data_IF_676201913359
#
_entry.id   IF_676201913359
#
_cell.length_a   1.000
_cell.length_b   1.000
_cell.length_c   1.000
_cell.angle_alpha   90.00
_cell.angle_beta   90.00
_cell.angle_gamma   90.00
#
_symmetry.space_group_name_H-M   'P 1'
#
loop_
_entity.id
_entity.type
_entity.pdbx_description
1 polymer ?
#
# COMPACT_ATOMS: atom_id res chain seq x y z
N UNK A 1 -6.23 -28.40 -42.09
CA UNK A 1 -5.81 -29.80 -43.11
C UNK A 1 -4.45 -29.87 -41.95
N UNK A 2 -5.07 -30.84 -41.14
CA UNK A 2 -3.63 -31.14 -40.03
C UNK A 2 -2.71 -31.99 -40.47
N UNK A 3 -1.25 -31.85 -40.69
CA UNK A 3 -0.13 -32.62 -40.67
C UNK A 3 0.79 -32.94 -38.99
N UNK A 4 0.28 -34.11 -38.93
CA UNK A 4 1.34 -34.54 -37.77
C UNK A 4 2.07 -35.19 -38.20
N UNK A 5 3.49 -34.65 -37.70
CA UNK A 5 4.82 -35.37 -37.81
C UNK A 5 5.42 -36.00 -36.42
N UNK A 6 5.53 -37.04 -36.20
CA UNK A 6 6.06 -37.60 -35.29
C UNK A 6 7.92 -37.15 -35.18
N UNK A 7 8.10 -36.99 -34.20
CA UNK A 7 9.76 -37.07 -33.92
C UNK A 7 9.92 -37.52 -32.49
N UNK A 8 10.79 -38.73 -32.20
CA UNK A 8 11.45 -39.54 -31.47
C UNK A 8 12.06 -38.71 -30.48
N UNK A 9 12.13 -39.50 -28.85
CA UNK A 9 12.93 -38.93 -28.26
C UNK A 9 13.99 -40.04 -27.61
N UNK A 10 15.42 -39.56 -28.00
CA UNK A 10 16.55 -40.32 -27.39
C UNK A 10 17.78 -38.80 -27.78
N UNK A 11 18.79 -39.34 -26.66
CA UNK A 11 20.05 -38.42 -26.42
C UNK A 11 19.80 -37.03 -25.91
N UNK A 12 20.21 -37.25 -24.60
CA UNK A 12 21.37 -36.04 -24.32
C UNK A 12 22.69 -35.35 -25.31
N UNK A 13 22.57 -34.16 -24.79
CA UNK A 13 24.05 -32.95 -24.91
C UNK A 13 24.09 -32.57 -26.20
N UNK A 14 23.52 -31.52 -26.38
CA UNK A 14 23.97 -30.92 -27.09
C UNK A 14 23.63 -29.00 -26.85
N UNK A 15 24.81 -28.36 -26.36
CA UNK A 15 24.39 -26.54 -25.84
C UNK A 15 23.88 -25.51 -26.83
N UNK A 16 23.53 -24.78 -26.90
CA UNK A 16 23.48 -23.51 -27.33
C UNK A 16 22.09 -23.34 -28.40
N UNK A 17 21.91 -22.30 -28.76
CA UNK A 17 21.06 -20.97 -29.43
C UNK A 17 19.95 -21.51 -29.55
N UNK A 18 19.08 -20.69 -29.04
CA UNK A 18 17.61 -19.97 -29.42
C UNK A 18 17.57 -18.49 -29.82
N UNK A 19 17.38 -18.26 -31.25
CA UNK A 19 17.38 -16.87 -31.35
C UNK A 19 15.64 -16.33 -31.12
N UNK A 20 15.86 -15.15 -30.29
CA UNK A 20 14.46 -14.41 -30.20
C UNK A 20 14.60 -13.76 -31.11
N UNK A 21 12.90 -13.92 -31.95
CA UNK A 21 12.54 -13.00 -33.04
C UNK A 21 11.71 -11.83 -31.99
N UNK A 22 12.72 -10.71 -32.78
CA UNK A 22 12.36 -9.15 -32.75
C UNK A 22 10.82 -8.88 -33.07
N UNK A 23 10.49 -7.89 -32.45
CA UNK A 23 9.80 -7.03 -32.56
C UNK A 23 10.36 -5.59 -31.52
N UNK A 24 10.72 -4.61 -32.65
CA UNK A 24 11.27 -2.86 -32.88
C UNK A 24 10.56 -2.29 -31.60
N UNK A 25 11.88 -1.81 -31.09
CA UNK A 25 11.87 -0.41 -31.01
C UNK A 25 11.96 0.69 -29.44
N UNK A 26 12.61 0.45 -28.76
CA UNK A 26 13.12 0.89 -27.62
C UNK A 26 14.95 0.91 -27.34
N UNK A 27 15.79 1.58 -27.36
CA UNK A 27 17.10 1.82 -27.30
C UNK A 27 17.39 1.43 -25.70
N UNK A 28 17.77 0.03 -25.32
CA UNK A 28 18.07 -0.30 -24.03
C UNK A 28 19.58 -0.70 -23.99
N UNK A 29 20.53 0.18 -23.63
CA UNK A 29 21.71 0.19 -23.53
C UNK A 29 21.83 -0.97 -21.96
N UNK A 30 21.91 -2.57 -22.52
CA UNK A 30 22.07 -3.10 -21.81
C UNK A 30 23.58 -2.75 -21.57
N UNK A 31 24.44 -2.70 -19.77
CA UNK A 31 25.72 -3.21 -19.67
C UNK A 31 25.58 -4.29 -19.41
N UNK A 32 26.51 -4.95 -19.65
CA UNK A 32 27.03 -6.08 -19.09
C UNK A 32 27.44 -6.82 -18.04
N UNK A 33 27.45 -7.77 -17.51
CA UNK A 33 27.52 -8.35 -15.96
C UNK A 33 28.64 -7.98 -15.89
N UNK A 34 28.11 -6.73 -14.46
CA UNK A 34 29.44 -6.75 -13.42
C UNK A 34 29.08 -7.72 -12.24
N UNK A 35 30.28 -8.77 -12.37
CA UNK A 35 30.05 -10.09 -11.52
C UNK A 35 31.26 -9.13 -10.16
N UNK A 36 30.46 -8.80 -8.60
CA UNK A 36 31.13 -8.26 -7.90
C UNK A 36 32.08 -9.18 -7.28
N UNK A 37 32.88 -8.29 -7.17
CA UNK A 37 33.87 -9.34 -6.34
C UNK A 37 33.91 -9.22 -4.96
N UNK A 38 34.24 -10.16 -3.67
CA UNK A 38 34.03 -9.96 -2.80
C UNK A 38 35.44 -9.78 -2.24
N UNK A 39 35.59 -8.43 -1.88
CA UNK A 39 37.05 -7.96 -1.38
C UNK A 39 36.88 -8.24 0.07
N UNK A 40 37.76 -8.74 0.27
CA UNK A 40 37.93 -9.67 1.55
C UNK A 40 38.72 -9.32 2.84
N UNK A 41 38.88 -7.79 2.43
CA UNK A 41 40.56 -7.59 3.44
C UNK A 41 39.70 -6.15 3.78
N UNK A 42 39.15 -5.63 4.35
CA UNK A 42 39.00 -4.65 5.59
C UNK A 42 37.58 -4.30 6.32
N UNK A 43 37.71 -6.13 7.53
CA UNK A 43 36.26 -6.31 8.38
C UNK A 43 36.93 -5.45 9.40
N UNK A 44 37.24 -4.63 9.59
CA UNK A 44 37.92 -4.02 11.10
C UNK A 44 37.09 -2.79 11.22
N UNK A 45 36.09 -3.43 12.50
CA UNK A 45 35.34 -2.79 13.35
C UNK A 45 33.72 -2.57 12.80
N UNK A 46 33.01 -3.37 13.27
CA UNK A 46 31.54 -3.37 12.78
C UNK A 46 30.95 -2.17 13.41
N UNK A 47 30.44 -1.10 12.70
CA UNK A 47 30.04 0.25 13.78
C UNK A 47 28.58 -0.35 13.17
N UNK A 48 28.32 -1.46 13.35
CA UNK A 48 26.20 -1.74 13.11
C UNK A 48 25.92 -1.55 14.00
N UNK A 49 25.02 -0.16 13.98
CA UNK A 49 24.10 -0.02 14.86
C UNK A 49 22.89 -0.50 14.22
N UNK A 50 22.37 -1.46 14.57
CA UNK A 50 21.03 -1.95 14.08
C UNK A 50 19.87 -0.94 14.42
N UNK A 51 19.45 -0.44 13.49
CA UNK A 51 18.57 0.94 13.91
C UNK A 51 17.02 0.80 14.64
N UNK A 52 16.96 1.68 16.06
CA UNK A 52 15.84 1.43 16.51
C UNK A 52 14.91 1.43 16.09
N UNK A 53 14.20 1.40 14.25
CA UNK A 53 13.31 1.82 13.72
C UNK A 53 13.68 1.47 12.42
N UNK A 54 13.98 0.22 11.58
CA UNK A 54 14.19 0.06 10.13
C UNK A 54 13.32 0.22 9.31
N UNK A 55 11.70 0.24 9.48
CA UNK A 55 10.77 0.74 8.65
C UNK A 55 10.58 2.25 9.18
N UNK A 56 11.22 2.95 8.48
CA UNK A 56 10.95 4.62 8.68
C UNK A 56 11.99 5.44 7.51
N UNK A 57 11.59 6.39 7.27
CA UNK A 57 12.36 7.77 6.40
C UNK A 57 13.65 7.89 6.83
N UNK A 58 14.37 7.53 6.55
CA UNK A 58 15.84 7.57 6.13
C UNK A 58 16.38 8.27 5.31
N UNK A 59 17.70 9.67 5.05
CA UNK A 59 18.17 10.12 4.30
C UNK A 59 19.56 9.34 3.85
N UNK A 60 19.60 9.76 2.74
CA UNK A 60 20.43 9.30 2.16
C UNK A 60 21.70 10.67 1.62
N UNK A 61 20.44 11.18 0.79
CA UNK A 61 21.38 12.69 0.75
C UNK A 61 20.47 13.40 0.85
N UNK A 62 20.96 14.97 1.93
CA UNK A 62 19.78 16.11 2.48
C UNK A 62 19.24 16.07 1.03
N UNK A 63 17.88 16.48 0.80
CA UNK A 63 16.89 17.14 0.29
C UNK A 63 16.80 17.27 -1.04
N UNK A 64 17.22 15.61 -1.24
CA UNK A 64 17.36 14.84 -3.13
C UNK A 64 17.39 13.47 -2.94
N UNK A 65 17.64 12.75 -2.04
CA UNK A 65 17.93 10.79 -1.75
C UNK A 65 17.31 10.51 -0.78
N UNK A 66 16.30 10.10 0.12
CA UNK A 66 15.64 9.03 0.73
C UNK A 66 15.41 7.72 0.82
N UNK A 67 15.23 7.08 1.49
CA UNK A 67 15.09 5.67 1.74
C UNK A 67 13.95 5.49 2.81
N UNK A 68 13.08 3.80 2.12
CA UNK A 68 11.80 3.77 3.46
C UNK A 68 11.78 2.55 4.15
N UNK A 69 12.40 1.83 3.04
CA UNK A 69 12.05 0.07 2.92
C UNK A 69 12.13 -0.71 2.08
N UNK A 70 12.82 -2.04 2.20
CA UNK A 70 13.37 -2.68 1.14
C UNK A 70 12.84 -4.15 1.19
N UNK A 71 12.64 -4.96 -0.18
CA UNK A 71 12.25 -5.81 -0.02
C UNK A 71 12.77 -6.75 -1.54
N UNK A 72 12.40 -8.21 -1.13
CA UNK A 72 13.16 -9.18 -2.33
C UNK A 72 11.92 -8.94 -3.50
N UNK A 73 12.37 -8.74 -4.79
CA UNK A 73 11.24 -9.55 -5.42
C UNK A 73 10.86 -10.78 -5.36
N UNK A 74 9.41 -10.72 -4.88
CA UNK A 74 9.00 -11.95 -5.09
C UNK A 74 8.98 -12.67 -6.49
N UNK A 75 8.86 -12.09 -7.81
CA UNK A 75 8.51 -12.32 -9.09
C UNK A 75 9.81 -13.10 -9.85
N UNK A 76 11.25 -12.61 -9.36
CA UNK A 76 12.43 -12.73 -10.21
C UNK A 76 12.55 -14.24 -9.74
N UNK A 77 13.18 -14.75 -10.16
CA UNK A 77 13.63 -16.32 -10.42
C UNK A 77 14.87 -16.76 -11.20
N UNK A 78 15.80 -15.64 -11.48
CA UNK A 78 17.15 -15.49 -12.22
C UNK A 78 18.05 -15.65 -10.72
N UNK A 79 17.66 -14.67 -10.52
CA UNK A 79 18.78 -13.00 -9.54
C UNK A 79 17.69 -12.85 -8.35
N UNK A 80 18.35 -12.42 -7.19
CA UNK A 80 18.06 -12.06 -6.23
C UNK A 80 17.91 -10.80 -6.63
N UNK A 81 16.56 -9.76 -6.58
CA UNK A 81 16.48 -8.77 -6.59
C UNK A 81 15.72 -7.95 -5.75
N UNK A 82 16.69 -7.04 -5.35
CA UNK A 82 16.15 -6.01 -4.29
C UNK A 82 15.24 -4.74 -4.77
N UNK A 83 14.47 -4.45 -3.60
CA UNK A 83 13.60 -3.33 -4.16
C UNK A 83 14.00 -2.35 -2.88
N UNK A 84 14.61 -1.44 -3.37
CA UNK A 84 14.60 -0.81 -1.98
C UNK A 84 13.45 0.74 -2.62
N UNK A 85 12.47 0.83 -1.31
CA UNK A 85 11.23 1.83 -1.76
C UNK A 85 12.03 3.35 -0.83
N UNK A 86 11.52 4.26 -1.76
CA UNK A 86 12.30 5.64 -1.16
C UNK A 86 11.67 6.78 -1.91
N UNK A 87 12.49 7.88 -1.85
CA UNK A 87 12.15 9.46 -2.95
C UNK A 87 13.26 9.79 -3.10
N UNK A 88 13.27 10.49 -4.38
CA UNK A 88 14.20 10.97 -5.29
C UNK A 88 14.00 12.33 -5.93
N UNK A 89 14.66 13.35 -5.51
CA UNK A 89 14.23 14.97 -6.51
C UNK A 89 14.33 14.52 -8.04
N UNK A 90 13.06 15.56 -8.35
CA UNK A 90 12.93 15.43 -10.56
C UNK A 90 14.06 15.26 -10.91
N UNK A 91 14.75 16.57 -10.65
CA UNK A 91 16.21 16.53 -11.95
C UNK A 91 17.37 15.46 -12.03
N UNK A 92 17.24 14.44 -10.77
CA UNK A 92 18.07 13.33 -10.67
C UNK A 92 17.57 12.06 -11.35
N UNK A 93 15.91 12.41 -11.77
CA UNK A 93 15.39 11.39 -12.79
C UNK A 93 15.40 11.46 -14.03
N UNK A 94 15.51 12.99 -14.31
CA UNK A 94 16.12 13.77 -15.71
C UNK A 94 17.80 13.47 -16.09
N UNK A 95 18.33 13.12 -15.47
CA UNK A 95 19.84 13.35 -15.59
C UNK A 95 20.77 11.99 -14.80
N UNK A 96 19.79 10.89 -15.15
CA UNK A 96 20.54 9.56 -14.00
C UNK A 96 22.26 9.31 -14.05
N UNK A 97 22.71 9.92 -15.14
CA UNK A 97 24.27 9.92 -14.67
C UNK A 97 24.88 10.89 -13.62
N UNK A 98 23.85 11.49 -13.22
CA UNK A 98 24.14 12.08 -11.56
C UNK A 98 24.03 11.41 -10.48
N UNK A 99 23.67 10.01 -10.68
CA UNK A 99 23.13 8.88 -9.48
C UNK A 99 24.34 7.85 -9.87
N UNK A 100 25.41 8.34 -8.95
CA UNK A 100 26.34 6.94 -8.97
C UNK A 100 25.82 5.90 -7.25
N UNK A 101 24.82 5.25 -7.60
CA UNK A 101 24.52 4.63 -6.24
C UNK A 101 24.79 3.07 -5.81
N UNK A 102 24.59 3.00 -4.90
CA UNK A 102 25.38 1.01 -4.56
C UNK A 102 24.78 0.78 -3.30
N UNK A 103 24.12 -0.58 -3.46
CA UNK A 103 23.25 -1.19 -2.25
C UNK A 103 24.46 -2.08 -1.85
N UNK A 104 24.83 -1.00 -0.62
CA UNK A 104 25.73 -2.52 0.83
C UNK A 104 24.52 -3.08 1.57
N UNK A 105 24.76 -4.37 1.43
CA UNK A 105 24.38 -5.42 2.44
C UNK A 105 24.91 -6.55 2.52
N UNK A 106 24.36 -6.58 4.28
CA UNK A 106 24.57 -6.85 5.23
C UNK A 106 24.12 -8.48 5.46
N UNK A 107 24.81 -9.50 5.60
CA UNK A 107 24.28 -10.61 5.65
C UNK A 107 24.47 -11.18 6.84
N UNK A 108 23.69 -11.28 7.97
CA UNK A 108 24.32 -11.04 9.40
C UNK A 108 24.43 -12.98 9.65
N UNK A 109 24.18 -13.29 8.97
CA UNK A 109 23.98 -14.75 9.50
C UNK A 109 25.32 -15.63 8.88
N UNK A 110 25.66 -14.83 7.61
CA UNK A 110 27.20 -15.67 7.36
C UNK A 110 28.62 -14.26 7.63
N UNK A 111 27.78 -13.43 8.15
CA UNK A 111 29.07 -11.79 8.51
C UNK A 111 29.75 -11.99 7.05
N UNK A 112 28.82 -11.76 6.37
CA UNK A 112 29.27 -11.23 4.82
C UNK A 112 28.69 -9.68 4.56
N UNK A 113 29.50 -9.26 3.65
CA UNK A 113 29.04 -7.90 3.01
C UNK A 113 29.46 -7.78 1.74
N UNK A 114 28.09 -7.45 0.47
CA UNK A 114 28.05 -7.61 -0.72
C UNK A 114 27.82 -6.28 -0.89
N UNK A 115 28.98 -5.07 -1.97
CA UNK A 115 28.29 -4.19 -2.55
C UNK A 115 28.26 -4.36 -3.95
N UNK A 116 26.75 -4.00 -4.44
CA UNK A 116 26.72 -3.79 -5.66
C UNK A 116 25.51 -2.58 -6.12
N UNK A 117 26.42 -1.98 -7.20
CA UNK A 117 25.79 -0.81 -8.18
C UNK A 117 24.25 -1.09 -8.22
N UNK A 118 23.59 0.10 -8.10
CA UNK A 118 22.24 -0.09 -8.79
C UNK A 118 22.01 -0.32 -9.93
N UNK A 119 21.31 -1.29 -10.60
CA UNK A 119 20.53 -1.54 -11.41
C UNK A 119 19.86 -0.68 -12.16
N UNK A 120 18.96 0.02 -11.68
CA UNK A 120 18.03 0.90 -12.54
C UNK A 120 17.26 1.52 -10.89
N UNK A 121 17.06 2.76 -11.11
CA UNK A 121 15.61 3.91 -11.01
C UNK A 121 14.86 3.41 -11.51
N UNK A 122 13.57 3.74 -10.78
CA UNK A 122 12.34 3.59 -11.09
C UNK A 122 11.60 4.84 -10.38
N UNK A 123 10.70 5.74 -11.64
CA UNK A 123 10.27 6.90 -11.05
C UNK A 123 8.37 5.71 -11.12
N UNK A 124 8.30 6.21 -9.77
CA UNK A 124 6.51 5.52 -9.67
C UNK A 124 5.90 6.14 -8.93
N UNK A 125 6.03 7.67 -8.98
CA UNK A 125 5.18 8.43 -8.79
C UNK A 125 3.61 8.66 -9.51
N UNK A 126 2.24 8.53 -8.64
CA UNK A 126 1.38 8.92 -9.42
C UNK A 126 1.14 9.95 -10.69
N UNK A 127 0.31 9.44 -11.44
CA UNK A 127 -0.04 10.42 -12.66
C UNK A 127 -0.46 11.54 -12.58
N UNK A 128 -1.60 11.71 -11.09
CA UNK A 128 -1.85 12.65 -10.85
C UNK A 128 -1.32 13.68 -9.99
N UNK A 129 -0.01 13.34 -9.55
CA UNK A 129 1.14 14.10 -9.04
C UNK A 129 2.07 14.57 -9.77
N UNK A 130 1.77 16.12 -10.50
CA UNK A 130 3.09 15.90 -11.43
C UNK A 130 3.61 16.94 -11.19
N UNK A 131 4.88 17.51 -11.37
CA UNK A 131 5.78 18.71 -11.50
C UNK A 131 6.25 18.91 -10.23
N UNK A 132 6.11 18.15 -9.13
CA UNK A 132 6.91 17.74 -7.56
C UNK A 132 8.19 17.75 -7.75
N UNK A 133 9.07 18.70 -6.63
CA UNK A 133 10.17 18.88 -6.61
C UNK A 133 10.54 17.07 -6.32
N UNK A 134 10.01 16.32 -5.37
CA UNK A 134 9.89 14.79 -4.86
C UNK A 134 9.27 14.20 -5.46
N UNK A 135 9.80 12.80 -5.84
CA UNK A 135 8.74 12.12 -6.50
C UNK A 135 8.81 10.38 -5.68
N UNK A 136 8.26 9.89 -5.55
CA UNK A 136 8.62 8.34 -5.12
C UNK A 136 9.32 7.66 -6.06
N UNK A 137 10.17 6.58 -5.28
CA UNK A 137 11.16 5.75 -6.23
C UNK A 137 11.55 4.48 -5.98
N UNK A 138 11.95 3.74 -7.13
CA UNK A 138 12.31 2.48 -6.60
C UNK A 138 13.91 2.02 -6.77
N UNK A 139 14.78 1.81 -6.11
CA UNK A 139 16.27 2.18 -6.38
C UNK A 139 16.32 0.19 -6.26
N UNK A 140 16.66 -0.39 -7.51
CA UNK A 140 17.02 -1.56 -7.33
C UNK A 140 18.13 -2.09 -7.77
N UNK A 141 18.43 -3.25 -6.79
CA UNK A 141 20.00 -3.76 -7.34
C UNK A 141 19.45 -5.09 -7.59
N UNK A 142 20.34 -5.63 -8.46
CA UNK A 142 21.01 -7.42 -8.53
C UNK A 142 21.58 -7.62 -7.54
N UNK A 143 21.47 -9.40 -7.63
CA UNK A 143 22.78 -9.99 -6.80
C UNK A 143 22.32 -11.44 -6.22
N UNK A 144 22.87 -12.08 -6.14
CA UNK A 144 23.16 -13.66 -5.98
C UNK A 144 23.39 -13.78 -4.50
N UNK A 145 22.18 -14.55 -4.02
CA UNK A 145 22.64 -14.92 -2.47
C UNK A 145 21.46 -16.19 -1.92
N UNK A 146 22.23 -17.01 -1.09
CA UNK A 146 21.42 -17.76 -1.14
C UNK A 146 19.89 -17.73 -0.04
N UNK A 147 18.65 -18.69 -0.68
CA UNK A 147 17.86 -18.51 0.05
C UNK A 147 17.61 -18.14 1.31
N UNK A 148 18.59 -18.97 2.01
CA UNK A 148 18.98 -19.31 3.93
C UNK A 148 19.13 -17.60 4.36
N UNK A 149 19.48 -16.96 3.95
CA UNK A 149 20.37 -16.20 4.24
C UNK A 149 19.65 -14.40 3.90
N UNK A 150 18.53 -14.83 2.98
CA UNK A 150 17.67 -13.32 2.91
C UNK A 150 16.82 -12.92 4.23
N UNK A 151 16.46 -14.31 4.76
CA UNK A 151 15.82 -13.40 6.42
C UNK A 151 16.39 -12.65 6.95
N UNK A 152 17.92 -12.45 7.07
CA UNK A 152 18.83 -11.69 8.40
C UNK A 152 19.50 -11.03 7.39
N UNK A 153 19.06 -10.82 6.40
CA UNK A 153 19.83 -9.27 5.77
C UNK A 153 19.33 -7.88 5.68
N UNK A 154 20.26 -6.83 5.75
CA UNK A 154 19.90 -5.75 5.81
C UNK A 154 20.69 -4.45 4.89
N UNK A 155 20.07 -3.42 4.33
CA UNK A 155 20.13 -3.01 3.38
C UNK A 155 20.38 -1.54 2.76
N UNK A 156 21.41 -1.24 2.86
CA UNK A 156 21.73 0.09 2.84
C UNK A 156 22.12 0.76 1.27
N UNK A 157 21.09 2.18 1.00
CA UNK A 157 21.59 2.82 -0.24
C UNK A 157 22.63 3.87 -0.12
N UNK A 158 23.94 3.85 -1.06
CA UNK A 158 24.46 4.73 -0.61
C UNK A 158 25.06 5.44 -1.95
N UNK A 159 25.46 7.34 -1.57
CA UNK A 159 25.49 7.72 -3.08
C UNK A 159 27.05 7.93 -3.59
N UNK A 160 27.92 7.41 -3.10
CA UNK A 160 28.69 7.34 -3.32
C UNK A 160 29.78 6.14 -1.94
N UNK A 161 30.95 5.28 -3.04
CA UNK A 161 31.68 4.71 -2.40
C UNK A 161 32.11 4.82 -0.99
N UNK A 162 32.47 6.16 -0.27
CA UNK A 162 33.26 6.65 0.75
C UNK A 162 31.88 7.41 1.70
N UNK A 163 31.27 6.83 1.52
CA UNK A 163 29.79 7.81 2.28
C UNK A 163 29.69 7.55 3.65
N UNK A 164 29.39 8.33 4.83
CA UNK A 164 29.07 7.67 6.11
C UNK A 164 28.01 6.76 5.64
N UNK A 165 27.99 5.70 6.43
CA UNK A 165 26.24 4.63 7.12
C UNK A 165 25.27 5.64 7.77
N UNK A 166 24.63 6.11 6.96
CA UNK A 166 23.13 7.19 7.75
C UNK A 166 22.33 6.32 7.38
N UNK A 167 22.03 5.22 6.76
CA UNK A 167 20.76 4.57 6.64
C UNK A 167 21.04 2.77 6.57
N UNK A 168 19.91 2.32 7.45
CA UNK A 168 20.11 0.94 7.05
C UNK A 168 18.08 0.36 7.32
N UNK A 169 18.11 -0.71 6.08
CA UNK A 169 16.75 -1.22 6.04
C UNK A 169 16.93 -2.68 6.31
N UNK A 170 15.52 -3.74 7.06
CA UNK A 170 15.42 -4.55 6.99
C UNK A 170 15.45 -5.12 5.76
N UNK A 171 15.36 -6.25 4.80
CA UNK A 171 15.29 -6.92 3.54
C UNK A 171 14.03 -7.55 3.92
N UNK A 172 13.01 -7.42 4.04
CA UNK A 172 11.71 -7.91 3.90
C UNK A 172 11.50 -9.10 2.76
N UNK A 173 11.63 -10.33 3.03
CA UNK A 173 11.69 -11.37 2.48
C UNK A 173 10.02 -12.05 2.41
N UNK A 174 9.38 -12.33 1.54
CA UNK A 174 7.59 -12.78 1.80
C UNK A 174 7.94 -14.32 0.65
N UNK A 175 9.11 -14.71 0.01
CA UNK A 175 9.03 -15.77 -0.87
C UNK A 175 8.64 -16.77 -0.44
N UNK A 176 9.17 -17.34 0.83
CA UNK A 176 9.15 -19.07 1.38
C UNK A 176 7.58 -18.56 2.66
N UNK A 177 7.17 -17.56 2.76
CA UNK A 177 5.76 -17.36 4.05
C UNK A 177 5.10 -18.22 3.79
N UNK A 178 3.66 -18.94 4.21
CA UNK A 178 2.79 -19.36 3.87
C UNK A 178 1.29 -17.41 4.03
N UNK A 179 0.61 -17.86 2.66
CA UNK A 179 -0.51 -17.29 3.23
C UNK A 179 -0.96 -16.86 4.72
N UNK A 180 -0.82 -15.91 4.90
CA UNK A 180 -1.62 -16.05 6.65
C UNK A 180 -2.63 -15.00 6.63
N UNK A 181 -3.32 -14.58 5.48
CA UNK A 181 -4.61 -13.37 5.88
C UNK A 181 -4.76 -13.85 4.09
N UNK A 182 -6.43 -13.50 4.43
CA UNK A 182 -7.60 -13.57 3.32
C UNK A 182 -7.37 -12.19 2.69
N UNK A 183 -7.94 -11.21 3.60
CA UNK A 183 -7.85 -9.75 3.30
C UNK A 183 -6.83 -8.52 4.18
N UNK A 184 -6.39 -7.89 3.67
CA UNK A 184 -5.49 -6.55 4.35
C UNK A 184 -6.18 -5.81 3.87
N UNK A 185 -6.27 -4.41 4.45
CA UNK A 185 -6.45 -2.93 3.99
C UNK A 185 -5.42 -1.98 4.18
N UNK A 186 -5.03 -1.76 2.86
CA UNK A 186 -4.21 -0.39 2.69
C UNK A 186 -4.63 0.69 2.67
N UNK A 187 -4.90 1.80 3.45
CA UNK A 187 -5.24 3.24 3.93
C UNK A 187 -4.60 3.75 2.38
N UNK A 188 -4.78 4.46 1.58
CA UNK A 188 -4.87 4.91 0.35
C UNK A 188 -3.76 6.14 0.64
N UNK A 189 -4.01 6.30 1.64
CA UNK A 189 -2.98 7.61 2.26
C UNK A 189 -2.74 7.74 3.62
N UNK A 190 -1.38 8.30 3.56
CA UNK A 190 -1.14 9.10 5.48
C UNK A 190 -1.68 9.43 6.06
N UNK A 191 -1.88 9.12 7.34
CA UNK A 191 -2.79 10.06 8.78
C UNK A 191 -2.31 11.27 9.09
N UNK A 192 -2.63 12.37 8.91
CA UNK A 192 -2.22 13.43 9.43
C UNK A 192 -3.15 14.36 9.79
N UNK A 193 -2.58 15.02 11.10
CA UNK A 193 -3.97 16.34 11.61
C UNK A 193 -4.90 15.44 11.71
N UNK A 194 -6.00 16.33 12.41
CA UNK A 194 -7.42 15.66 13.03
C UNK A 194 -8.23 14.75 12.54
N UNK A 195 -8.32 13.53 12.73
CA UNK A 195 -9.09 12.58 12.31
C UNK A 195 -10.25 12.67 13.44
N UNK A 196 -11.19 12.29 12.64
CA UNK A 196 -12.38 12.21 14.14
C UNK A 196 -12.71 10.69 14.06
N UNK A 197 -12.71 10.61 15.50
CA UNK A 197 -12.82 9.23 16.28
C UNK A 197 -13.61 8.58 16.18
N UNK A 198 -15.27 8.80 15.77
CA UNK A 198 -16.16 8.12 15.30
C UNK A 198 -15.84 7.45 14.33
N UNK A 199 -15.56 8.74 13.28
CA UNK A 199 -15.07 8.18 11.56
C UNK A 199 -14.03 6.96 11.73
N UNK A 200 -12.91 7.21 12.68
CA UNK A 200 -11.95 6.06 11.98
C UNK A 200 -12.55 4.66 12.63
N UNK A 201 -13.12 4.76 13.98
CA UNK A 201 -13.73 3.77 14.63
C UNK A 201 -14.60 2.89 13.62
N UNK A 202 -15.45 3.54 13.22
CA UNK A 202 -16.56 3.29 12.07
C UNK A 202 -16.08 3.15 11.05
N UNK A 203 -14.81 3.34 10.25
CA UNK A 203 -14.63 2.90 8.83
C UNK A 203 -13.56 1.79 9.61
N UNK A 204 -13.05 1.51 10.49
CA UNK A 204 -11.95 -0.33 11.31
C UNK A 204 -13.06 -1.08 11.33
N UNK A 205 -14.08 -1.10 11.89
CA UNK A 205 -15.16 -1.98 12.14
C UNK A 205 -15.76 -2.25 10.74
N UNK A 206 -16.03 -1.33 9.79
CA UNK A 206 -16.76 -1.86 8.57
C UNK A 206 -15.96 -2.96 8.40
N UNK A 207 -14.78 -2.38 7.91
CA UNK A 207 -13.59 -3.00 7.44
C UNK A 207 -13.58 -4.28 7.79
N UNK A 208 -13.60 -4.48 8.85
CA UNK A 208 -13.50 -5.82 9.75
C UNK A 208 -14.79 -6.77 9.57
N UNK A 209 -16.15 -6.22 9.65
CA UNK A 209 -17.30 -6.32 9.42
C UNK A 209 -16.61 -7.36 7.71
N UNK A 210 -16.40 -6.64 7.06
CA UNK A 210 -16.46 -6.82 5.79
C UNK A 210 -15.71 -8.17 5.03
N UNK A 211 -14.65 -8.56 6.07
CA UNK A 211 -13.46 -9.60 6.25
C UNK A 211 -12.49 -9.18 6.36
N UNK A 212 -11.99 -7.88 6.80
CA UNK A 212 -10.08 -7.84 7.12
C UNK A 212 -9.74 -8.58 8.15
N UNK A 213 -8.80 -8.88 7.81
CA UNK A 213 -7.82 -9.76 8.90
C UNK A 213 -6.81 -8.69 9.48
N UNK A 214 -5.99 -7.59 8.66
CA UNK A 214 -5.17 -6.93 9.06
C UNK A 214 -5.77 -5.69 8.05
N UNK A 215 -5.36 -4.79 8.69
CA UNK A 215 -5.30 -2.99 8.65
C UNK A 215 -3.79 -2.45 9.03
N UNK A 216 -3.29 -2.01 7.27
CA UNK A 216 -2.48 -1.17 7.08
C UNK A 216 -2.49 0.57 7.54
N UNK A 217 -2.13 0.81 8.30
CA UNK A 217 -1.91 2.87 8.53
C UNK A 217 -0.63 2.91 8.65
N UNK A 218 -0.42 4.03 7.93
CA UNK A 218 0.99 5.30 7.90
C UNK A 218 0.64 6.29 8.67
N UNK A 219 1.35 6.12 9.71
CA UNK A 219 1.14 7.55 10.69
C UNK A 219 2.42 8.58 10.40
N UNK A 220 2.22 9.91 9.98
CA UNK A 220 2.48 10.97 9.86
C UNK A 220 2.76 11.93 10.65
N UNK A 221 1.30 11.93 11.02
CA UNK A 221 0.91 13.37 12.32
C UNK A 221 -0.40 13.27 13.18
N UNK A 222 -1.03 11.99 13.24
CA UNK A 222 -2.10 12.51 13.50
C UNK A 222 -2.24 12.73 15.12
N UNK A 223 -3.33 13.31 15.53
CA UNK A 223 -3.28 14.04 16.85
C UNK A 223 -3.94 12.39 17.64
N UNK A 224 -2.78 12.49 18.91
CA UNK A 224 -2.67 11.59 20.41
C UNK A 224 -4.24 11.18 20.73
N UNK A 225 -4.54 11.83 20.48
CA UNK A 225 -6.78 11.19 20.72
C UNK A 225 -6.88 10.26 20.32
N UNK A 226 -6.12 9.86 19.10
CA UNK A 226 -6.74 8.44 18.26
C UNK A 226 -5.46 7.29 19.07
N UNK A 227 -4.72 7.56 19.85
CA UNK A 227 -3.66 6.97 20.46
C UNK A 227 -4.14 5.36 21.22
N UNK A 228 -5.53 5.56 22.40
CA UNK A 228 -6.18 4.85 22.99
C UNK A 228 -6.91 3.52 21.97
N UNK A 229 -7.52 4.21 20.59
CA UNK A 229 -8.13 3.60 19.53
C UNK A 229 -7.16 2.70 18.86
N UNK A 230 -6.11 3.58 18.32
CA UNK A 230 -5.05 2.29 17.55
C UNK A 230 -4.19 1.64 18.26
N UNK A 231 -4.42 1.76 19.45
CA UNK A 231 -3.21 0.74 20.41
C UNK A 231 -4.24 -0.18 20.63
N UNK A 232 -5.59 -0.05 21.17
CA UNK A 232 -6.79 -1.29 21.08
C UNK A 232 -6.46 -2.22 19.85
N UNK A 233 -6.84 -1.51 18.89
CA UNK A 233 -6.60 -2.13 17.50
C UNK A 233 -5.51 -3.09 17.08
N UNK A 234 -4.38 -2.37 17.15
CA UNK A 234 -2.62 -2.92 18.06
C UNK A 234 -2.67 -4.28 18.85
N UNK A 235 -3.44 -3.88 19.78
CA UNK A 235 -3.23 -5.36 20.94
C UNK A 235 -4.08 -5.95 20.04
N UNK A 236 -5.35 -6.16 19.85
CA UNK A 236 -6.15 -7.38 19.16
C UNK A 236 -5.56 -7.65 17.91
N UNK A 237 -4.46 -7.10 17.16
CA UNK A 237 -3.91 -7.37 15.91
C UNK A 237 -4.49 -7.07 14.70
N UNK A 238 -5.45 -6.22 14.87
CA UNK A 238 -6.78 -5.57 13.64
C UNK A 238 -5.07 -5.01 12.93
N UNK A 239 -4.66 -3.79 13.45
CA UNK A 239 -4.14 -2.62 13.15
C UNK A 239 -2.92 -3.12 13.45
N UNK A 240 -2.18 -2.84 11.80
CA UNK A 240 -0.83 -2.47 12.17
C UNK A 240 -0.32 -1.07 11.76
N UNK A 241 0.43 -0.39 12.29
CA UNK A 241 0.74 1.12 12.28
C UNK A 241 2.64 1.32 12.61
N UNK A 242 2.60 2.11 10.77
CA UNK A 242 4.25 2.23 10.71
C UNK A 242 4.15 3.62 10.41
N UNK A 243 5.53 4.17 11.29
CA UNK A 243 6.01 6.08 10.65
C UNK A 243 5.89 6.25 9.07
N UNK A 244 5.51 7.57 9.35
CA UNK A 244 5.42 8.03 7.86
C UNK A 244 6.37 9.52 8.06
N UNK A 245 6.22 9.70 8.80
CA UNK A 245 6.97 11.11 9.11
C UNK A 245 8.34 11.18 8.13
N UNK A 246 8.12 12.05 7.19
CA UNK A 246 8.94 12.43 6.30
C UNK A 246 10.24 13.81 6.97
N UNK A 247 11.48 13.22 6.90
CA UNK A 247 12.53 14.32 7.33
C UNK A 247 12.76 15.25 6.37
N UNK A 248 12.84 15.48 4.70
CA UNK A 248 13.12 16.40 4.28
C UNK A 248 12.07 17.55 4.25
N UNK A 249 12.82 18.39 4.24
CA UNK A 249 11.86 19.93 4.55
C UNK A 249 13.01 21.25 3.45
N UNK A 250 11.36 21.80 2.78
CA UNK A 250 11.52 22.19 1.67
C UNK A 250 10.64 23.59 2.23
N UNK A 251 11.26 25.01 1.95
CA UNK A 251 10.79 25.92 2.63
C UNK A 251 9.62 26.36 2.10
N UNK A 252 9.35 26.26 0.85
CA UNK A 252 8.08 26.52 -0.45
C UNK A 252 6.83 25.37 -0.27
N UNK A 253 7.23 23.62 0.57
CA UNK A 253 5.92 22.95 0.53
C UNK A 253 5.89 22.69 2.30
N UNK A 254 4.97 22.46 2.64
CA UNK A 254 4.63 21.86 3.61
C UNK A 254 4.76 20.30 3.51
N UNK A 255 4.85 20.03 5.09
CA UNK A 255 5.34 18.34 5.24
C UNK A 255 3.75 17.23 4.87
N UNK A 256 2.84 18.61 5.24
CA UNK A 256 1.75 17.15 4.31
C UNK A 256 1.49 17.24 3.02
N UNK A 257 1.69 17.88 2.17
CA UNK A 257 2.06 17.82 0.74
C UNK A 257 2.72 17.32 0.31
N UNK A 258 4.05 16.98 1.49
CA UNK A 258 5.18 16.27 0.72
C UNK A 258 5.24 14.77 1.13
N UNK A 259 4.22 14.71 2.57
CA UNK A 259 3.84 12.83 2.61
C UNK A 259 3.04 12.25 1.93
N UNK A 260 1.93 13.71 0.78
CA UNK A 260 0.83 13.12 -0.10
C UNK A 260 1.45 12.80 -1.65
N UNK A 261 2.71 13.72 -1.54
CA UNK A 261 3.40 13.37 -3.13
C UNK A 261 3.80 11.79 -2.90
N UNK A 262 4.14 11.53 -1.94
CA UNK A 262 4.81 9.88 -1.64
C UNK A 262 4.26 9.28 -1.23
N UNK A 263 2.32 8.79 -1.45
CA UNK A 263 1.49 8.18 -1.12
C UNK A 263 1.63 7.20 -2.26
N UNK A 264 2.47 7.28 -3.62
CA UNK A 264 2.34 5.84 -4.03
C UNK A 264 3.70 5.02 -3.76
N UNK A 265 4.67 5.79 -3.00
CA UNK A 265 5.76 4.46 -2.08
C UNK A 265 4.82 4.12 -1.23
N UNK A 266 4.34 5.04 -0.40
CA UNK A 266 3.20 4.14 0.84
C UNK A 266 2.46 3.03 0.25
N UNK A 267 1.72 3.06 -0.63
CA UNK A 267 1.02 2.06 -1.52
C UNK A 267 1.96 0.74 -2.27
N UNK A 268 2.90 1.41 -2.49
CA UNK A 268 3.90 0.22 -2.60
C UNK A 268 4.21 -0.23 -1.64
N UNK A 269 4.98 0.37 -0.95
CA UNK A 269 5.25 -0.56 0.82
C UNK A 269 4.47 -1.88 0.96
N UNK A 270 2.85 -0.86 1.13
CA UNK A 270 1.69 -1.82 1.93
C UNK A 270 1.38 -3.58 0.34
N UNK A 271 1.91 -3.45 -0.47
CA UNK A 271 1.80 -4.74 -1.58
C UNK A 271 2.96 -5.29 -1.01
N UNK A 272 4.14 -4.87 -1.07
CA UNK A 272 5.20 -5.53 -1.34
C UNK A 272 5.38 -6.10 0.23
N UNK A 273 4.74 -5.43 1.44
CA UNK A 273 4.59 -5.91 2.19
C UNK A 273 4.03 -7.22 2.69
N UNK A 274 2.78 -7.05 1.53
CA UNK A 274 2.25 -8.32 2.00
C UNK A 274 1.86 -9.43 0.73
N UNK A 275 2.61 -9.30 -0.07
CA UNK A 275 2.92 -9.73 -1.31
C UNK A 275 2.71 -10.99 -1.25
N UNK A 276 1.82 -12.43 -1.57
CA UNK A 276 1.63 -13.34 -1.30
C UNK A 276 1.31 -14.13 0.16
N UNK A 277 1.63 -13.00 1.13
CA UNK A 277 1.04 -13.26 2.71
C UNK A 277 -0.53 -13.00 2.46
N UNK A 278 -1.27 -11.89 2.31
CA UNK A 278 -2.43 -11.64 2.00
C UNK A 278 -2.80 -12.35 0.16
N UNK A 279 -4.30 -12.91 1.08
CA UNK A 279 -4.60 -13.55 -0.43
C UNK A 279 -5.41 -12.03 -1.38
N UNK A 280 -5.77 -11.18 -0.80
CA UNK A 280 -6.12 -9.75 -1.30
C UNK A 280 -6.12 -8.61 -0.03
N UNK A 281 -5.61 -8.00 -1.37
CA UNK A 281 -5.36 -6.51 -0.68
C UNK A 281 -6.36 -5.14 -1.19
N UNK A 282 -6.96 -4.53 -0.03
CA UNK A 282 -7.77 -3.79 -0.40
C UNK A 282 -7.27 -2.24 -0.36
N UNK A 283 -7.51 -1.50 -1.33
CA UNK A 283 -7.09 0.44 -0.86
C UNK A 283 -8.18 0.69 -1.17
N UNK A 284 -8.54 1.18 0.10
CA UNK A 284 -9.59 2.68 -0.19
C UNK A 284 -8.82 4.06 1.06
N UNK A 285 -9.31 4.74 0.94
CA UNK A 285 -9.37 5.89 1.70
C UNK A 285 -9.82 5.94 3.06
N UNK A 286 -9.66 6.71 4.39
CA UNK A 286 -10.32 6.88 5.44
C UNK A 286 -12.11 6.79 5.26
N UNK A 287 -11.97 7.67 4.37
CA UNK A 287 -14.01 7.82 3.81
C UNK A 287 -14.24 7.18 2.78
N UNK A 288 -14.09 6.40 2.42
CA UNK A 288 -14.32 5.52 1.17
C UNK A 288 -14.25 4.09 2.11
N UNK A 289 -15.44 2.85 1.23
CA UNK A 289 -15.81 1.82 1.78
C UNK A 289 -15.97 1.31 0.64
N UNK A 290 -15.40 -0.01 0.20
CA UNK A 290 -15.68 -1.44 -0.63
C UNK A 290 -17.23 -1.61 -0.59
N UNK A 291 -18.08 -1.70 -0.68
CA UNK A 291 -19.23 -2.09 -0.21
C UNK A 291 -19.94 -3.34 -1.36
N UNK A 292 -20.08 -4.58 -0.63
CA UNK A 292 -20.93 -5.26 -0.97
C UNK A 292 -22.51 -4.92 -1.02
N UNK A 293 -22.78 -5.17 -3.00
CA UNK A 293 -24.06 -4.70 -2.70
C UNK A 293 -25.12 -5.73 -2.54
N UNK A 294 -24.76 -6.75 -3.13
CA UNK A 294 -25.48 -7.99 -2.88
C UNK A 294 -26.32 -7.95 -2.05
N UNK A 295 -27.99 -8.48 -2.12
CA UNK A 295 -28.56 -8.37 -0.73
C UNK A 295 -28.01 -9.56 0.67
N UNK A 296 -27.46 -10.57 0.04
CA UNK A 296 -27.12 -11.78 0.58
C UNK A 296 -25.58 -11.87 0.73
N UNK A 297 -24.66 -10.85 0.72
CA UNK A 297 -23.44 -10.46 0.33
C UNK A 297 -23.27 -9.73 1.68
N UNK A 298 -22.56 -9.92 3.04
CA UNK A 298 -22.18 -9.82 3.74
C UNK A 298 -20.45 -9.14 3.81
N UNK A 299 -19.56 -10.29 3.62
CA UNK A 299 -18.63 -9.91 3.23
C UNK A 299 -17.72 -10.07 1.55
N UNK A 300 -16.53 -9.04 2.09
CA UNK A 300 -15.84 -8.67 0.37
C UNK A 300 -15.48 -10.74 0.30
N UNK A 301 -15.59 -11.90 0.50
CA UNK A 301 -15.43 -13.26 0.12
C UNK A 301 -16.07 -13.57 -0.83
N UNK A 302 -17.66 -13.74 0.05
CA UNK A 302 -19.20 -13.84 -0.44
C UNK A 302 -19.70 -12.39 -1.91
N UNK A 303 -19.29 -11.63 -1.79
CA UNK A 303 -19.22 -11.07 -2.88
C UNK A 303 -18.42 -11.24 -4.27
N UNK A 304 -16.68 -12.08 -4.34
CA UNK A 304 -16.29 -12.05 -4.85
C UNK A 304 -16.37 -13.30 -5.83
N UNK A 305 -16.51 -14.54 -4.19
CA UNK A 305 -17.22 -15.74 -4.57
C UNK A 305 -18.78 -15.57 -6.05
N UNK A 306 -19.35 -14.66 -5.96
CA UNK A 306 -20.25 -14.38 -6.68
C UNK A 306 -19.96 -13.79 -8.23
N UNK A 307 -18.70 -13.22 -8.41
CA UNK A 307 -18.69 -12.44 -9.37
C UNK A 307 -18.19 -14.10 -10.54
N UNK A 308 -18.34 -13.69 -12.22
CA UNK A 308 -17.65 -14.34 -13.08
C UNK A 308 -16.49 -13.93 -13.49
N UNK A 309 -15.83 -13.40 -12.64
CA UNK A 309 -14.27 -12.96 -12.87
C UNK A 309 -13.36 -14.29 -13.25
N UNK A 310 -11.75 -14.09 -13.51
CA UNK A 310 -10.83 -14.95 -13.59
C UNK A 310 -10.62 -15.29 -12.38
N UNK A 311 -10.22 -16.49 -12.39
CA UNK A 311 -8.86 -16.90 -10.81
C UNK A 311 -7.90 -16.10 -11.08
N UNK A 312 -7.55 -15.90 -12.18
CA UNK A 312 -6.13 -15.10 -12.54
C UNK A 312 -6.30 -13.73 -12.69
N UNK A 313 -7.41 -12.95 -12.55
CA UNK A 313 -7.74 -11.59 -12.46
C UNK A 313 -6.66 -10.36 -11.57
N UNK A 314 -6.08 -9.88 -11.69
CA UNK A 314 -5.14 -8.74 -11.33
C UNK A 314 -5.99 -8.08 -9.96
N UNK A 315 -6.80 -8.04 -9.76
CA UNK A 315 -8.41 -7.56 -8.66
C UNK A 315 -9.54 -7.30 -9.19
N UNK A 316 -10.07 -6.72 -8.19
CA UNK A 316 -11.16 -6.20 -8.23
C UNK A 316 -11.85 -4.27 -7.90
N UNK A 317 -12.50 -3.98 -9.20
CA UNK A 317 -12.31 -2.84 -9.38
C UNK A 317 -13.53 -2.18 -8.93
N UNK A 318 -14.01 -1.71 -8.21
CA UNK A 318 -15.44 -0.79 -7.62
C UNK A 318 -15.47 0.72 -8.21
N UNK A 319 -16.62 1.01 -8.68
CA UNK A 319 -16.85 2.36 -9.07
C UNK A 319 -17.40 3.43 -7.72
N UNK A 320 -16.70 4.70 -7.79
CA UNK A 320 -16.91 5.54 -7.32
C UNK A 320 -18.73 5.64 -7.04
N UNK A 321 -19.10 5.97 -5.75
CA UNK A 321 -20.53 6.37 -5.84
C UNK A 321 -20.43 7.37 -3.91
N UNK A 322 -20.80 9.00 -4.32
CA UNK A 322 -20.84 10.01 -4.00
C UNK A 322 -21.71 10.05 -2.55
N UNK A 323 -21.86 9.54 -1.09
CA UNK A 323 -22.45 10.15 -0.53
C UNK A 323 -22.00 11.16 0.37
N UNK A 324 -22.86 12.22 0.52
CA UNK A 324 -22.86 13.58 1.68
C UNK A 324 -24.12 13.94 2.72
N UNK A 325 -23.17 14.38 3.73
CA UNK A 325 -23.80 15.15 4.76
C UNK A 325 -25.21 16.52 4.42
N UNK A 326 -24.38 17.04 3.15
CA UNK A 326 -24.71 18.44 2.18
C UNK A 326 -26.41 17.23 1.59
N UNK A 327 -26.20 16.21 0.98
CA UNK A 327 -27.64 15.47 0.46
C UNK A 327 -28.44 15.19 1.20
N UNK A 328 -27.84 14.64 2.48
CA UNK A 328 -28.79 14.61 3.72
C UNK A 328 -29.60 15.78 4.13
N UNK A 329 -28.79 17.11 3.96
CA UNK A 329 -29.38 18.43 4.39
C UNK A 329 -30.37 18.58 3.46
N UNK A 330 -30.59 18.41 2.25
CA UNK A 330 -31.17 18.55 0.91
C UNK A 330 -32.06 17.52 1.20
N UNK A 331 -32.29 16.17 1.32
CA UNK A 331 -33.17 15.43 1.44
C UNK A 331 -34.25 15.65 2.33
N UNK A 332 -33.76 15.61 4.16
CA UNK A 332 -34.56 16.22 4.96
C UNK A 332 -35.44 17.35 4.67
N UNK A 333 -36.47 17.58 4.77
CA UNK A 333 -37.43 18.65 5.48
C UNK A 333 -37.32 18.91 6.54
N UNK A 334 -36.60 18.49 7.43
CA UNK A 334 -36.54 19.27 8.80
C UNK A 334 -35.18 19.09 9.62
N UNK A 335 -34.79 20.07 10.16
CA UNK A 335 -33.49 20.07 11.31
C UNK A 335 -33.05 19.49 12.40
N UNK A 336 -33.39 18.18 12.28
CA UNK A 336 -33.07 17.01 13.19
C UNK A 336 -31.36 17.08 13.41
N UNK A 337 -30.65 18.14 13.98
CA UNK A 337 -29.41 17.69 14.70
C UNK A 337 -29.00 16.83 15.82
N UNK A 338 -28.45 15.57 15.56
CA UNK A 338 -28.38 14.62 16.67
C UNK A 338 -26.93 14.50 15.86
N UNK A 339 -26.20 14.71 17.10
CA UNK A 339 -24.71 14.19 17.12
C UNK A 339 -24.25 13.09 16.51
N UNK A 340 -24.40 12.52 15.21
CA UNK A 340 -24.38 10.97 14.69
C UNK A 340 -22.87 10.08 14.87
N UNK A 341 -23.10 9.60 16.18
CA UNK A 341 -22.29 8.69 16.48
C UNK A 341 -21.96 7.25 15.63
N UNK A 342 -22.42 6.98 14.36
CA UNK A 342 -22.27 6.60 13.21
C UNK A 342 -22.33 6.86 11.91
N UNK A 343 -21.22 7.81 11.84
CA UNK A 343 -21.44 8.81 10.55
C UNK A 343 -21.44 8.06 9.04
N UNK A 344 -20.78 7.46 8.52
CA UNK A 344 -20.71 6.75 7.12
C UNK A 344 -23.00 6.06 7.68
N UNK A 345 -23.04 5.49 8.36
CA UNK A 345 -23.74 4.52 8.50
C UNK A 345 -25.19 5.77 8.16
N UNK A 346 -25.44 6.64 8.94
CA UNK A 346 -25.96 7.30 9.03
C UNK A 346 -26.14 8.41 7.58
N UNK A 347 -25.32 8.23 6.88
CA UNK A 347 -25.21 8.72 5.60
C UNK A 347 -25.61 8.10 4.45
N UNK A 348 -27.10 8.15 4.24
CA UNK A 348 -27.77 7.33 3.40
C UNK A 348 -27.97 8.04 2.01
N UNK A 349 -27.90 9.05 1.97
CA UNK A 349 -28.62 10.16 0.59
C UNK A 349 -26.94 10.66 -0.13
N UNK A 350 -27.22 9.64 -1.55
CA UNK A 350 -26.24 10.03 -2.47
C UNK A 350 -27.16 10.79 -3.91
N UNK A 351 -25.97 11.24 -4.68
CA UNK A 351 -27.05 11.55 -5.93
C UNK A 351 -26.54 9.86 -6.82
N UNK A 352 -27.90 9.84 -8.10
CA UNK A 352 -27.72 9.00 -8.78
C UNK A 352 -26.39 8.64 -9.66
N UNK A 353 -25.59 9.59 -9.50
CA UNK A 353 -24.11 9.56 -10.43
C UNK A 353 -23.14 8.48 -9.40
N UNK A 354 -22.81 7.10 -10.75
CA UNK A 354 -21.89 6.68 -10.74
C UNK A 354 -20.50 6.90 -11.45
N UNK A 355 -19.42 6.87 -11.35
CA UNK A 355 -17.95 7.31 -11.70
C UNK A 355 -17.41 6.54 -12.87
N UNK A 356 -17.21 6.69 -14.06
CA UNK A 356 -16.66 5.60 -15.14
C UNK A 356 -15.41 4.96 -14.04
N UNK A 357 -15.21 3.86 -14.50
CA UNK A 357 -14.25 2.92 -13.39
C UNK A 357 -12.53 4.15 -13.76
N UNK A 358 -11.91 4.00 -13.06
CA UNK A 358 -10.40 4.46 -12.82
C UNK A 358 -11.04 6.04 -12.57
N UNK A 359 -12.31 6.67 -12.61
CA UNK A 359 -12.01 8.20 -12.28
C UNK A 359 -12.63 8.13 -10.82
N UNK A 360 -11.57 7.88 -9.73
CA UNK A 360 -11.44 7.77 -8.30
C UNK A 360 -12.33 6.15 -7.79
N UNK A 361 -12.26 5.80 -8.62
CA UNK A 361 -12.25 3.95 -7.88
C UNK A 361 -11.63 3.66 -7.09
N UNK A 362 -12.03 2.18 -6.70
CA UNK A 362 -10.56 1.63 -5.62
C UNK A 362 -11.10 0.44 -5.88
N UNK A 363 -10.39 -0.47 -4.98
CA UNK A 363 -10.05 -1.91 -6.20
C UNK A 363 -9.70 -2.70 -4.46
N UNK A 364 -9.92 -4.18 -5.00
CA UNK A 364 -9.11 -4.91 -4.05
C UNK A 364 -8.05 -5.94 -5.03
N UNK A 365 -6.88 -5.52 -4.84
CA UNK A 365 -5.94 -6.03 -5.46
C UNK A 365 -5.74 -7.64 -5.06
N UNK A 366 -5.66 -8.86 -6.25
CA UNK A 366 -4.79 -10.39 -6.07
C UNK A 366 -3.12 -9.85 -5.62
N UNK A 367 -2.50 -10.55 -4.90
CA UNK A 367 -1.67 -10.04 -4.29
C UNK A 367 -0.64 -11.35 -4.86
N UNK A 368 -1.70 -12.33 -5.55
CA UNK A 368 -0.98 -13.65 -6.56
C UNK A 368 -0.63 -12.92 -7.62
N UNK A 369 -0.86 -12.02 -8.37
CA UNK A 369 -1.07 -11.75 -9.96
C UNK A 369 -0.79 -10.09 -10.29
N UNK A 370 -1.02 -9.02 -9.02
CA UNK A 370 -0.54 -8.14 -9.22
C UNK A 370 0.90 -7.80 -8.47
N UNK A 371 1.28 -7.32 -9.79
CA UNK A 371 2.79 -6.67 -9.53
C UNK A 371 2.74 -5.23 -9.13
N UNK A 372 2.26 -3.90 -9.14
CA UNK A 372 1.94 -2.78 -9.25
C UNK A 372 0.92 -2.43 -8.77
N UNK A 373 0.52 -1.00 -7.40
CA UNK A 373 -0.42 -0.51 -7.44
C UNK A 373 -0.44 1.06 -8.01
N UNK A 374 -2.19 1.75 -8.12
CA UNK A 374 -1.67 3.00 -8.37
C UNK A 374 -2.94 3.76 -7.38
N UNK A 375 -2.81 4.77 -7.53
CA UNK A 375 -3.93 5.26 -6.10
C UNK A 375 -5.50 5.16 -6.78
N UNK A 376 -6.07 5.05 -8.10
CA UNK A 376 -7.38 4.20 -8.58
C UNK A 376 -7.93 2.92 -8.73
N UNK A 377 -6.53 2.37 -9.63
CA UNK A 377 -6.72 0.86 -10.34
C UNK A 377 -5.92 0.64 -9.99
N UNK A 378 -5.32 -0.53 -10.38
CA UNK A 378 -4.10 -1.96 -10.57
C UNK A 378 -3.54 -0.97 -11.58
N UNK A 379 -2.14 -0.98 -11.11
CA UNK A 379 -1.11 -0.43 -12.32
C UNK A 379 -0.55 -1.11 -13.23
N UNK A 380 -0.03 -2.36 -12.60
CA UNK A 380 0.15 -3.87 -13.07
C UNK A 380 0.47 -4.62 -12.79
N UNK A 381 0.27 -6.14 -13.59
CA UNK A 381 0.11 -7.54 -13.06
C UNK A 381 0.81 -8.33 -14.16
N UNK A 382 1.00 -9.29 -13.32
CA UNK A 382 0.88 -10.85 -14.55
C UNK A 382 -0.10 -11.67 -14.91
N UNK A 383 -1.64 -11.40 -14.18
CA UNK A 383 -2.72 -11.88 -14.18
C UNK A 383 -3.29 -11.31 -15.56
N UNK A 384 -4.54 -11.35 -15.48
CA UNK A 384 -5.76 -10.86 -16.01
C UNK A 384 -6.22 -9.49 -15.82
N UNK A 385 -6.73 -8.83 -16.73
CA UNK A 385 -6.95 -7.23 -16.38
C UNK A 385 -7.85 -7.43 -15.68
N UNK A 386 -7.79 -6.44 -14.81
CA UNK A 386 -9.08 -6.00 -13.57
C UNK A 386 -10.54 -6.35 -13.44
N UNK A 387 -10.81 -6.89 -13.00
CA UNK A 387 -12.75 -6.66 -13.26
C UNK A 387 -13.04 -6.01 -12.18
N UNK A 388 -13.53 -5.19 -13.78
CA UNK A 388 -14.25 -4.08 -13.19
C UNK A 388 -15.89 -4.51 -12.70
N UNK A 389 -16.18 -4.21 -11.38
CA UNK A 389 -17.64 -4.47 -11.02
C UNK A 389 -18.76 -3.78 -10.91
N UNK A 390 -20.35 -4.53 -11.46
CA UNK A 390 -21.16 -3.96 -11.58
C UNK A 390 -21.24 -3.38 -10.52
N UNK A 391 -22.73 -2.40 -10.04
CA UNK A 391 -22.69 -2.07 -9.33
C UNK A 391 -23.77 -2.34 -8.14
N UNK A 392 -23.97 -3.39 -8.64
CA UNK A 392 -25.30 -4.26 -8.09
C UNK A 392 -24.19 -5.09 -7.08
N UNK A 393 -23.45 -5.57 -7.28
CA UNK A 393 -22.67 -6.71 -6.81
C UNK A 393 -21.03 -5.92 -6.09
N UNK A 394 -21.07 -5.01 -6.49
CA UNK A 394 -20.17 -4.35 -5.21
C UNK A 394 -19.82 -2.67 -6.07
N UNK A 395 -19.83 -1.73 -4.82
CA UNK A 395 -20.06 -0.04 -5.08
C UNK A 395 -18.79 0.46 -4.09
N UNK A 396 -17.64 1.31 -4.42
CA UNK A 396 -17.08 2.37 -4.02
C UNK A 396 -18.08 3.29 -3.26
N UNK A 397 -18.10 3.37 -2.18
CA UNK A 397 -19.45 4.18 -0.77
C UNK A 397 -17.69 5.41 -0.84
N UNK A 398 -18.50 7.00 -1.16
CA UNK A 398 -17.29 7.62 -0.86
C UNK A 398 -18.19 8.99 0.33
N UNK A 399 -17.45 9.49 1.34
CA UNK A 399 -18.55 9.81 1.67
C UNK A 399 -18.07 11.22 1.92
N UNK A 400 -18.80 12.25 2.27
CA UNK A 400 -18.37 13.26 2.40
C UNK A 400 -18.68 14.68 3.07
N UNK A 401 -18.39 15.25 4.05
CA UNK A 401 -19.54 16.59 4.50
C UNK A 401 -19.76 17.05 3.41
N UNK A 402 -19.26 17.49 2.20
CA UNK A 402 -19.33 18.85 1.33
C UNK A 402 -19.33 17.99 0.67
N UNK A 403 -19.74 18.74 -1.12
CA UNK A 403 -19.72 18.58 -2.23
C UNK A 403 -18.93 18.40 -2.79
N UNK A 404 -17.67 17.70 -3.58
CA UNK A 404 -16.29 18.21 -3.67
C UNK A 404 -16.04 18.90 -5.34
N UNK A 405 -17.79 19.14 -6.06
CA UNK A 405 -16.97 19.91 -7.20
C UNK A 405 -19.04 20.07 -8.21
N UNK A 406 -19.24 21.01 -8.86
CA UNK A 406 -20.06 21.18 -9.78
C UNK A 406 -20.66 19.95 -10.02
N UNK A 407 -19.80 19.52 -10.72
CA UNK A 407 -20.26 18.01 -11.46
C UNK A 407 -21.14 16.93 -10.82
N UNK A 408 -20.80 16.89 -9.31
CA UNK A 408 -22.01 16.24 -8.31
C UNK A 408 -23.02 17.06 -7.64
N UNK A 409 -23.25 18.34 -8.08
CA UNK A 409 -24.04 19.07 -7.58
C UNK A 409 -25.85 18.05 -8.05
N UNK A 410 -26.45 18.24 -6.88
CA UNK A 410 -27.99 17.88 -7.82
C UNK A 410 -28.73 18.76 -8.60
N UNK A 411 -29.55 18.09 -9.71
CA UNK A 411 -30.13 18.67 -10.61
C UNK A 411 -31.55 17.68 -11.60
N UNK A 412 -31.75 17.69 -12.28
CA UNK A 412 -32.75 16.91 -12.74
C UNK A 412 -32.10 15.93 -13.68
N UNK A 413 -30.86 15.82 -13.84
CA UNK A 413 -30.46 14.48 -14.64
C UNK A 413 -29.61 13.42 -13.30
N UNK A 414 -29.72 14.76 -12.50
CA UNK A 414 -28.60 13.76 -11.40
C UNK A 414 -29.55 13.52 -9.75
N UNK A 415 -30.55 13.17 -9.70
CA UNK A 415 -31.31 13.23 -8.80
C UNK A 415 -31.29 12.96 -7.36
N UNK A 416 -31.40 13.05 -6.51
CA UNK A 416 -31.18 12.29 -5.32
C UNK A 416 -31.05 10.79 -5.00
N UNK A 417 -31.29 10.25 -4.31
CA UNK A 417 -31.54 8.43 -4.31
C UNK A 417 -30.40 8.51 -2.69
N UNK A 418 -31.59 7.48 -1.82
CA UNK A 418 -31.78 7.25 -0.33
C UNK A 418 -31.06 5.72 -0.93
N UNK A 419 -29.37 5.22 -0.83
CA UNK A 419 -29.53 4.02 -0.57
C UNK A 419 -28.99 3.95 1.14
N UNK A 420 -29.48 2.82 1.29
CA UNK A 420 -29.50 1.93 2.83
C UNK A 420 -28.43 0.76 2.93
N UNK A 421 -27.72 0.39 1.70
CA UNK A 421 -26.74 -0.43 1.53
C UNK A 421 -25.83 -0.76 2.38
N UNK A 422 -25.30 0.10 3.24
CA UNK A 422 -24.55 -0.11 4.57
C UNK A 422 -25.42 -0.66 5.77
N UNK A 423 -26.49 -0.37 5.89
CA UNK A 423 -28.04 -0.28 6.81
C UNK A 423 -27.50 -2.08 7.29
N UNK A 424 -27.32 -2.96 6.59
CA UNK A 424 -27.50 -4.38 7.00
C UNK A 424 -26.21 -4.34 7.77
N UNK A 425 -25.28 -3.79 8.21
CA UNK A 425 -24.57 -3.74 9.27
C UNK A 425 -24.28 -3.04 10.40
N UNK A 426 -25.74 -2.31 10.66
CA UNK A 426 -25.59 -1.03 11.58
C UNK A 426 -26.12 -2.05 13.03
N UNK A 427 -26.78 -3.47 12.92
CA UNK A 427 -26.47 -4.06 14.46
C UNK A 427 -25.38 -4.39 14.51
N UNK A 428 -24.56 -5.28 14.10
CA UNK A 428 -23.32 -5.55 14.51
C UNK A 428 -22.20 -4.49 15.15
N UNK A 429 -22.30 -3.30 13.90
CA UNK A 429 -21.53 -2.04 13.83
C UNK A 429 -21.74 -1.88 15.53
N UNK A 430 -23.07 -1.52 15.63
CA UNK A 430 -23.58 -1.08 16.70
C UNK A 430 -23.28 -1.79 18.21
N UNK A 431 -22.98 -3.13 18.02
CA UNK A 431 -22.46 -3.56 19.07
C UNK A 431 -20.34 -3.54 19.36
N UNK A 432 -19.92 -3.20 18.21
CA UNK A 432 -18.81 -3.69 18.14
C UNK A 432 -18.02 -1.97 18.79
N UNK A 433 -18.74 -1.30 18.63
CA UNK A 433 -18.52 0.16 18.90
C UNK A 433 -18.41 0.08 20.39
N UNK A 434 -20.06 0.15 20.75
CA UNK A 434 -19.68 -0.11 21.99
C UNK A 434 -19.21 -0.88 23.24
N UNK A 435 -18.59 -2.08 22.58
CA UNK A 435 -17.68 -3.06 23.24
C UNK A 435 -16.64 -2.25 23.03
N UNK A 436 -16.22 -1.72 22.25
CA UNK A 436 -14.89 -0.80 22.07
C UNK A 436 -15.05 0.29 22.92
N UNK A 437 -15.90 0.76 23.18
CA UNK A 437 -15.63 2.34 24.04
C UNK A 437 -15.65 1.46 25.49
N UNK A 438 -16.27 1.03 26.12
CA UNK A 438 -16.71 0.68 27.17
C UNK A 438 -14.86 -0.47 27.51
N UNK A 439 -14.18 -1.02 26.79
CA UNK A 439 -13.00 -1.77 26.77
C UNK A 439 -11.82 -0.69 27.03
N UNK A 440 -12.21 0.58 26.15
CA UNK A 440 -10.57 1.58 26.34
C UNK A 440 -11.23 2.33 28.03
N UNK A 441 -12.76 2.78 27.81
CA UNK A 441 -12.70 3.17 29.41
C UNK A 441 -11.91 2.55 30.47
N UNK A 442 -12.01 1.10 30.55
CA UNK A 442 -11.88 0.44 31.69
C UNK A 442 -10.50 0.08 31.80
N UNK A 443 -9.48 0.36 30.93
CA UNK A 443 -8.42 0.42 30.18
C UNK A 443 -7.79 2.03 31.24
N UNK A 444 -8.41 2.89 31.10
CA UNK A 444 -8.42 4.16 31.49
C UNK A 444 -8.29 4.40 32.69
N UNK A 445 -9.48 3.93 33.34
CA UNK A 445 -9.56 3.63 34.98
C UNK A 445 -8.82 3.08 35.66
N UNK A 446 -8.20 1.93 35.17
CA UNK A 446 -6.79 0.79 36.08
C UNK A 446 -5.56 1.56 35.48
N UNK A 447 -5.48 2.76 34.66
CA UNK A 447 -4.54 3.33 34.53
C UNK A 447 -4.42 4.36 35.56
N UNK A 448 -5.41 5.26 36.03
CA UNK A 448 -5.69 6.13 37.12
C UNK A 448 -5.41 5.39 38.12
N UNK A 449 -6.35 4.52 38.34
CA UNK A 449 -5.95 4.04 39.78
C UNK A 449 -4.90 3.19 40.42
N UNK A 450 -3.80 3.13 39.25
CA UNK A 450 -2.28 2.47 39.65
C UNK A 450 -1.14 3.84 39.67
N UNK A 451 -1.44 4.87 39.38
CA UNK A 451 -1.26 5.86 39.27
C UNK A 451 -1.36 6.71 41.04
N UNK A 452 -2.71 6.69 41.46
CA UNK A 452 -3.11 7.30 42.73
C UNK A 452 -2.22 5.94 43.36
N UNK A 453 -1.63 4.41 43.48
CA UNK A 453 -1.30 3.82 44.06
C UNK A 453 0.13 4.01 44.51
N UNK A 454 0.39 4.35 43.01
CA UNK A 454 2.52 5.05 43.28
C UNK A 454 2.89 6.48 43.48
N UNK A 455 1.67 7.52 43.99
CA UNK A 455 2.10 8.04 44.71
C UNK A 455 1.42 8.01 46.17
#
# INVERSE_FOLDING_TARGET
>A
MVIISYVDFTNQDVVNTVITKSVIGQNVLVKEDIIGHVDKDHISQLDYVKPPDPDNWQTVIPDVMYVYSAYVNVWSTISTEIHILGALRQDYFRNPELLKSYCKIWIMRSDNVVMVEISKVVNVTSSFVRNTLLHSAEFICHFYISPSDLNDTIVSLLSDNNTTYNNAMILHNNIAKPVSYNFTVCLGRPLYGTVSVNWLLEWLELNRLFGADKILLHNDSFSSSLDPYIDYYRRIGLVRLLPWHFPGHYPDIDPETLSYYLQQTMLTDCLYRHQRITKYLVVCDLDELIVPRHPSDYTWDQMISRTGCSERVNGYGARHMLFSEEYERQSRSSKEGNRRERVMLDMTTRTSIVSKYYKRAKYIANTFFTTALSIHNIANGVGDEECVLSVDVAGLHHYRKTIPSSRFKVNQRNPLVIDKTLHKYGEPLGQSLTKIRRSINVDNEKLSNNFTRLL
#
